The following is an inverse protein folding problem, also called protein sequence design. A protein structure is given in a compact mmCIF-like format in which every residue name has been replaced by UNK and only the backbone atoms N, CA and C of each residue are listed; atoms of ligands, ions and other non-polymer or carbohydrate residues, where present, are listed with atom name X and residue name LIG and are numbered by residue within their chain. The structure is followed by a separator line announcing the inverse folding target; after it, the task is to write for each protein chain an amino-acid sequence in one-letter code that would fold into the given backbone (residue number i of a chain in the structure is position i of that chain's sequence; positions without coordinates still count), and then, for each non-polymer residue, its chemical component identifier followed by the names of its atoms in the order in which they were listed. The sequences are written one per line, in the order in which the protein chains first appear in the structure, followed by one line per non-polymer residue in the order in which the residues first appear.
data_IF_773322347766
#
_entry.id   IF_773322347766
#
_cell.length_a   1.000
_cell.length_b   1.000
_cell.length_c   1.000
_cell.angle_alpha   90.00
_cell.angle_beta   90.00
_cell.angle_gamma   90.00
#
_symmetry.space_group_name_H-M   'P 1'
#
loop_
_entity.id
_entity.type
_entity.pdbx_description
1 polymer ?
#
# COMPACT_ATOMS: atom_id res chain seq x y z
N UNK A 1 -3.53 -45.76 -18.03
CA UNK A 1 -3.27 -46.14 -16.76
C UNK A 1 -2.30 -46.14 -15.60
N UNK A 2 -3.45 -45.70 -14.70
CA UNK A 2 -3.05 -45.64 -13.06
C UNK A 2 -1.54 -45.14 -12.57
N UNK A 3 -1.06 -44.12 -12.02
CA UNK A 3 -1.70 -43.99 -11.19
C UNK A 3 -0.78 -43.10 -9.68
N UNK A 4 -1.85 -42.19 -8.89
CA UNK A 4 -1.72 -41.63 -7.69
C UNK A 4 0.11 -41.51 -6.95
N UNK A 5 -0.26 -39.85 -6.65
CA UNK A 5 0.65 -39.89 -5.70
C UNK A 5 2.20 -39.97 -4.99
N UNK A 6 2.64 -38.69 -4.85
CA UNK A 6 3.58 -38.65 -3.87
C UNK A 6 5.31 -38.89 -4.99
N UNK A 7 5.96 -37.75 -4.09
CA UNK A 7 7.49 -37.21 -4.05
C UNK A 7 7.66 -35.76 -4.08
N UNK A 8 8.04 -35.04 -2.68
CA UNK A 8 8.45 -33.62 -2.36
C UNK A 8 9.60 -33.69 -2.90
N UNK A 9 9.34 -32.32 -3.95
CA UNK A 9 10.53 -31.62 -4.54
C UNK A 9 10.50 -30.45 -4.28
N UNK A 10 11.28 -29.86 -2.91
CA UNK A 10 11.72 -28.61 -2.64
C UNK A 10 11.53 -27.93 -4.46
N UNK A 11 10.53 -27.01 -4.36
CA UNK A 11 10.70 -25.78 -5.66
C UNK A 11 11.07 -24.13 -5.44
N UNK A 12 12.63 -25.04 -4.71
CA UNK A 12 13.26 -23.57 -4.54
C UNK A 12 13.35 -22.78 -6.39
N UNK A 13 12.96 -22.00 -6.40
CA UNK A 13 12.99 -20.92 -8.01
C UNK A 13 14.38 -20.48 -7.92
N UNK A 14 14.76 -20.93 -9.07
CA UNK A 14 16.52 -20.58 -9.39
C UNK A 14 16.55 -19.40 -9.13
N UNK A 15 17.79 -19.15 -9.21
CA UNK A 15 18.40 -17.73 -8.85
C UNK A 15 18.75 -17.24 -10.46
N UNK A 16 17.35 -16.91 -10.72
CA UNK A 16 18.04 -16.07 -12.34
C UNK A 16 17.36 -14.41 -12.01
N UNK A 17 17.74 -13.75 -12.18
CA UNK A 17 18.14 -12.30 -12.54
C UNK A 17 16.54 -11.86 -12.22
N UNK A 18 16.90 -11.53 -11.06
CA UNK A 18 15.55 -10.94 -10.09
C UNK A 18 15.39 -9.24 -10.85
N UNK A 19 14.90 -8.71 -11.80
CA UNK A 19 15.14 -7.90 -12.40
C UNK A 19 13.66 -6.62 -11.32
N UNK A 20 14.36 -6.67 -10.05
CA UNK A 20 14.05 -6.02 -8.90
C UNK A 20 12.60 -5.05 -9.51
N UNK A 21 11.38 -5.24 -9.54
CA UNK A 21 10.51 -4.08 -10.12
C UNK A 21 11.59 -3.08 -9.35
N UNK A 22 12.00 -2.12 -10.24
CA UNK A 22 12.43 -1.14 -9.67
C UNK A 22 10.77 -0.28 -9.02
N UNK A 23 10.15 -0.38 -8.08
CA UNK A 23 9.42 0.31 -7.70
C UNK A 23 9.58 1.86 -7.46
N UNK A 24 9.58 2.73 -8.57
CA UNK A 24 9.32 4.08 -8.89
C UNK A 24 8.39 4.44 -7.56
N UNK A 25 9.04 4.60 -6.23
CA UNK A 25 8.28 5.38 -5.41
C UNK A 25 7.13 5.67 -6.13
N UNK A 26 5.30 5.25 -5.43
CA UNK A 26 4.51 6.03 -5.80
C UNK A 26 4.51 7.16 -5.17
N UNK A 27 4.71 8.34 -5.94
CA UNK A 27 4.72 9.76 -5.14
C UNK A 27 3.43 9.95 -5.05
N UNK A 28 2.71 10.51 -3.96
CA UNK A 28 1.36 10.57 -3.83
C UNK A 28 0.96 11.33 -2.33
N UNK A 29 0.05 12.08 -2.79
CA UNK A 29 -0.25 12.20 -0.63
C UNK A 29 -0.73 10.81 -0.35
N UNK A 30 0.10 10.70 0.94
CA UNK A 30 -0.11 9.89 1.89
C UNK A 30 0.79 8.36 1.94
N UNK A 31 1.47 8.51 0.63
CA UNK A 31 2.65 7.37 0.45
C UNK A 31 3.71 7.31 1.70
N UNK A 32 3.99 5.86 1.35
CA UNK A 32 5.44 5.81 2.92
C UNK A 32 4.59 6.38 4.19
N UNK A 33 3.12 6.39 4.60
CA UNK A 33 2.22 7.12 5.34
C UNK A 33 2.63 8.78 6.16
N UNK A 34 3.10 9.46 4.53
CA UNK A 34 3.26 10.66 5.00
C UNK A 34 2.20 11.33 4.94
N UNK A 35 1.89 12.83 5.86
CA UNK A 35 0.47 13.55 6.19
C UNK A 35 0.59 14.13 5.11
N UNK A 36 -1.21 14.28 4.46
CA UNK A 36 -1.58 14.54 3.87
C UNK A 36 -2.23 16.28 3.96
N UNK A 37 -1.63 16.86 3.25
CA UNK A 37 -1.95 18.66 3.53
C UNK A 37 -2.89 18.47 2.77
N UNK A 38 -3.85 19.36 2.97
CA UNK A 38 -5.15 19.58 2.34
C UNK A 38 -5.28 21.57 2.17
N UNK A 39 -4.89 21.72 1.02
CA UNK A 39 -5.15 23.23 0.66
C UNK A 39 -6.22 24.40 1.21
N UNK A 40 -5.88 25.19 1.60
CA UNK A 40 -6.87 26.37 2.20
C UNK A 40 -8.28 26.41 1.79
N UNK A 41 -8.04 26.25 0.20
CA UNK A 41 -9.54 26.77 -0.55
C UNK A 41 -10.07 25.65 0.14
N UNK A 42 -9.89 24.65 0.05
CA UNK A 42 -11.04 23.16 0.21
C UNK A 42 -11.20 22.85 1.67
N UNK A 43 -10.60 24.14 2.86
CA UNK A 43 -10.93 23.44 4.40
C UNK A 43 -12.22 23.03 4.91
N UNK A 44 -13.01 24.24 3.84
CA UNK A 44 -14.58 24.23 4.41
C UNK A 44 -14.75 23.00 3.89
N UNK A 45 -14.87 22.27 2.67
CA UNK A 45 -15.38 21.30 2.49
C UNK A 45 -14.93 19.83 3.07
N UNK A 46 -13.85 20.14 3.80
CA UNK A 46 -13.37 19.25 4.29
C UNK A 46 -13.60 19.51 5.85
N UNK A 47 -14.22 20.02 6.81
CA UNK A 47 -15.28 19.88 7.13
C UNK A 47 -16.78 19.73 7.58
N UNK A 48 -17.23 19.66 6.18
CA UNK A 48 -18.17 19.47 6.20
C UNK A 48 -18.43 17.55 5.84
N UNK A 49 -17.23 17.34 5.01
CA UNK A 49 -17.31 15.94 5.04
C UNK A 49 -17.11 15.47 6.22
N UNK A 50 -16.28 15.44 6.82
CA UNK A 50 -15.71 15.39 8.66
C UNK A 50 -17.06 15.09 9.05
N UNK A 51 -18.37 15.54 8.84
CA UNK A 51 -19.75 15.04 10.01
C UNK A 51 -20.03 13.72 9.30
N UNK A 52 -19.85 13.33 8.21
CA UNK A 52 -20.63 12.47 7.47
C UNK A 52 -20.16 11.05 8.45
N UNK A 53 -18.61 11.06 8.43
CA UNK A 53 -17.57 9.63 8.81
C UNK A 53 -17.08 10.16 10.27
N UNK A 54 -16.59 11.56 10.55
CA UNK A 54 -16.21 11.78 11.79
C UNK A 54 -14.60 11.42 11.80
N UNK A 55 -14.03 11.20 10.50
CA UNK A 55 -12.66 11.10 10.17
C UNK A 55 -12.19 12.44 8.61
N UNK A 56 -11.32 12.53 7.93
CA UNK A 56 -11.16 13.72 7.65
C UNK A 56 -11.49 13.08 6.04
N UNK A 57 -12.62 12.84 5.10
CA UNK A 57 -12.93 12.08 4.19
C UNK A 57 -12.67 12.63 3.02
N UNK A 58 -12.13 13.64 2.79
CA UNK A 58 -11.04 14.44 1.92
C UNK A 58 -9.52 14.03 1.76
N UNK A 59 -8.79 14.14 2.60
CA UNK A 59 -7.87 12.84 3.48
C UNK A 59 -7.60 11.99 2.60
N UNK A 60 -8.62 11.52 2.55
CA UNK A 60 -9.04 9.40 2.46
C UNK A 60 -8.72 9.35 1.06
N UNK A 61 -9.41 10.44 0.04
CA UNK A 61 -9.97 10.45 -1.27
C UNK A 61 -8.82 10.70 -2.04
N UNK A 62 -7.87 11.44 -1.31
CA UNK A 62 -6.47 11.74 -1.84
C UNK A 62 -5.33 10.64 -1.98
N UNK A 63 -5.21 9.77 -0.98
CA UNK A 63 -4.78 8.69 -0.44
C UNK A 63 -4.99 8.11 -1.74
N UNK A 64 -3.74 7.34 -2.27
CA UNK A 64 -4.13 5.77 -3.01
C UNK A 64 -4.41 4.71 -2.06
N UNK A 65 -5.27 3.71 -3.11
CA UNK A 65 -5.85 2.54 -2.50
C UNK A 65 -5.13 1.42 -2.48
N UNK A 66 -3.61 1.60 -3.19
CA UNK A 66 -2.82 0.74 -2.64
C UNK A 66 -1.77 1.46 -2.39
N UNK A 67 -1.68 1.99 -1.30
CA UNK A 67 -0.61 2.81 -0.87
C UNK A 67 0.64 1.95 -0.08
N UNK A 68 1.92 2.29 -0.47
CA UNK A 68 2.78 1.57 0.79
C UNK A 68 2.79 2.62 1.82
N UNK A 69 3.58 1.01 3.17
CA UNK A 69 3.64 1.91 4.37
C UNK A 69 5.20 1.40 4.94
N UNK A 70 6.02 1.79 5.78
CA UNK A 70 7.40 1.71 6.35
C UNK A 70 6.67 0.36 7.48
N UNK A 71 7.85 -0.58 7.31
CA UNK A 71 7.48 -1.48 8.36
C UNK A 71 8.22 -0.67 9.51
N UNK A 72 6.94 -1.27 10.90
CA UNK A 72 7.64 -0.58 11.78
C UNK A 72 7.82 -1.71 13.20
N UNK A 73 7.95 -3.16 12.73
CA UNK A 73 7.93 -4.38 13.61
C UNK A 73 9.10 -4.42 13.56
N UNK A 74 9.94 -4.77 15.22
CA UNK A 74 10.86 -5.14 15.91
C UNK A 74 11.46 -6.43 15.06
N UNK A 75 12.77 -6.24 14.49
CA UNK A 75 13.96 -7.47 14.19
C UNK A 75 13.95 -8.69 15.47
N UNK A 76 13.74 -9.99 15.71
CA UNK A 76 13.80 -10.98 16.28
C UNK A 76 15.03 -11.19 16.26
#
# INVERSE_FOLDING_TARGET
ECNKCDEKKERGLPAGDVLEPVQKPHEGPGEMGKPVVIPKEDQEKMKEMFKINQFNLMASEMIALNRSLPDVRLEG
#
